data_IF_651566775563
#
_entry.id   IF_651566775563
#
_cell.length_a   1.000
_cell.length_b   1.000
_cell.length_c   1.000
_cell.angle_alpha   90.00
_cell.angle_beta   90.00
_cell.angle_gamma   90.00
#
_symmetry.space_group_name_H-M   'P 1'
#
loop_
_entity.id
_entity.type
_entity.pdbx_description
1 polymer ?
#
# COMPACT_ATOMS: atom_id res chain seq x y z
N UNK A 1 5.27 -8.93 16.27
CA UNK A 1 5.36 -7.63 16.67
C UNK A 1 4.02 -6.98 16.00
N UNK A 2 3.86 -7.15 14.95
CA UNK A 2 3.10 -6.32 14.21
C UNK A 2 1.31 -6.77 14.28
N UNK A 3 1.39 -7.87 15.13
CA UNK A 3 0.21 -8.55 14.78
C UNK A 3 -0.70 -7.83 16.86
N UNK A 4 0.47 -7.52 17.80
CA UNK A 4 0.22 -7.06 19.20
C UNK A 4 -0.48 -5.52 18.33
N UNK A 5 0.44 -4.70 17.57
CA UNK A 5 0.14 -3.75 17.73
C UNK A 5 -1.74 -3.25 16.82
N UNK A 6 -1.81 -4.20 15.60
CA UNK A 6 -3.25 -4.11 15.21
C UNK A 6 -3.98 -4.79 16.33
N UNK A 7 -4.03 -5.81 17.08
CA UNK A 7 -4.72 -5.91 18.36
C UNK A 7 -5.37 -4.83 19.08
N UNK A 8 -4.18 -4.29 19.40
CA UNK A 8 -4.09 -2.91 20.12
C UNK A 8 -4.79 -1.57 19.50
N UNK A 9 -4.77 -1.40 18.27
CA UNK A 9 -5.55 -1.03 17.36
C UNK A 9 -6.96 -1.29 17.11
N UNK A 10 -7.27 -2.47 17.19
CA UNK A 10 -9.07 -2.85 17.12
C UNK A 10 -9.46 -2.90 18.23
N UNK A 11 -8.60 -3.11 19.40
CA UNK A 11 -9.15 -2.68 21.09
C UNK A 11 -9.89 -1.29 21.00
N UNK A 12 -9.26 -0.36 20.38
CA UNK A 12 -9.34 1.14 20.70
C UNK A 12 -10.27 1.93 19.37
N UNK A 13 -10.26 1.13 19.17
CA UNK A 13 -11.53 1.38 17.60
C UNK A 13 -12.63 1.93 18.01
N UNK A 14 -13.59 3.14 17.27
CA UNK A 14 -14.90 3.48 17.78
C UNK A 14 -15.38 3.28 16.53
N UNK A 15 -17.22 3.27 16.63
CA UNK A 15 -17.72 3.05 15.42
C UNK A 15 -17.41 3.81 14.21
N UNK A 16 -17.43 4.03 12.85
CA UNK A 16 -17.40 4.51 11.61
C UNK A 16 -18.48 5.04 10.92
N UNK A 17 -19.59 4.55 11.30
CA UNK A 17 -20.87 4.29 10.21
C UNK A 17 -21.06 5.60 9.53
N UNK A 18 -20.81 7.12 10.12
CA UNK A 18 -21.30 8.12 9.52
C UNK A 18 -20.01 9.05 8.26
N UNK A 19 -19.02 8.21 8.49
CA UNK A 19 -17.81 8.18 7.64
C UNK A 19 -17.57 7.38 6.53
N UNK A 20 -18.82 5.79 6.63
CA UNK A 20 -18.52 4.75 5.36
C UNK A 20 -18.63 5.07 3.89
N UNK A 21 -19.95 6.73 4.46
CA UNK A 21 -20.16 7.15 2.70
C UNK A 21 -18.80 7.89 2.00
N UNK A 22 -17.40 8.00 2.64
CA UNK A 22 -16.24 8.74 2.01
C UNK A 22 -15.29 7.18 1.96
N UNK A 23 -15.77 6.11 1.79
CA UNK A 23 -15.66 4.89 1.11
C UNK A 23 -15.55 5.14 -0.37
N UNK A 24 -14.34 4.83 -1.19
CA UNK A 24 -14.39 4.59 -2.60
C UNK A 24 -14.71 2.80 -2.46
N UNK A 25 -16.06 2.46 -3.70
CA UNK A 25 -16.56 1.62 -3.81
C UNK A 25 -16.16 0.20 -3.46
N UNK A 26 -14.86 0.28 -4.03
CA UNK A 26 -13.73 -1.31 -3.58
C UNK A 26 -13.37 -0.96 -2.36
N UNK A 27 -13.14 0.16 -1.89
CA UNK A 27 -12.68 0.34 -0.34
C UNK A 27 -13.56 -0.30 0.52
N UNK A 28 -15.05 0.18 0.56
CA UNK A 28 -16.07 -0.24 1.17
C UNK A 28 -16.62 -1.72 1.00
N UNK A 29 -16.16 -2.13 -0.27
CA UNK A 29 -16.07 -3.98 -0.10
C UNK A 29 -15.86 -4.60 0.36
N UNK A 30 -14.51 -3.89 0.57
CA UNK A 30 -13.31 -4.64 1.42
C UNK A 30 -13.37 -4.55 3.14
N UNK A 31 -14.01 -3.82 3.92
CA UNK A 31 -14.84 -2.92 4.98
C UNK A 31 -15.70 -3.96 4.92
N UNK A 32 -17.01 -4.02 4.10
CA UNK A 32 -18.18 -5.19 4.01
C UNK A 32 -17.67 -6.91 4.31
N UNK A 33 -16.85 -7.07 3.62
CA UNK A 33 -16.36 -8.42 3.26
C UNK A 33 -15.03 -8.96 4.62
N UNK A 34 -14.89 -7.45 4.98
CA UNK A 34 -14.04 -8.49 6.61
C UNK A 34 -12.71 -8.53 6.40
N UNK A 35 -12.17 -8.14 4.92
CA UNK A 35 -10.77 -8.10 4.40
C UNK A 35 -9.81 -7.08 5.17
N UNK A 36 -11.17 -5.91 5.13
CA UNK A 36 -10.76 -4.58 6.39
C UNK A 36 -11.58 -4.28 7.34
N UNK A 37 -10.27 -4.08 8.53
CA UNK A 37 -11.12 -3.61 9.97
C UNK A 37 -10.73 -2.06 10.36
N UNK A 38 -11.56 -1.71 11.17
CA UNK A 38 -11.89 -0.45 11.36
C UNK A 38 -10.93 -1.09 12.92
N UNK A 39 -9.59 0.16 12.64
CA UNK A 39 -9.18 1.03 13.63
C UNK A 39 -9.03 2.44 13.86
N UNK A 40 -10.17 3.04 13.74
CA UNK A 40 -10.39 4.17 14.11
C UNK A 40 -10.71 4.71 15.48
N UNK A 41 -9.29 5.56 16.28
CA UNK A 41 -9.54 5.28 17.42
C UNK A 41 -10.22 6.72 17.77
N UNK A 42 -10.67 6.67 18.88
CA UNK A 42 -11.80 7.96 19.45
C UNK A 42 -10.62 9.12 18.90
N UNK A 43 -11.00 10.24 18.73
CA UNK A 43 -10.58 11.64 18.39
C UNK A 43 -9.62 11.66 17.05
N UNK A 44 -9.84 10.71 16.03
CA UNK A 44 -9.29 10.68 14.98
C UNK A 44 -9.76 11.51 13.82
N UNK A 45 -8.50 12.36 13.38
CA UNK A 45 -8.90 13.03 12.35
C UNK A 45 -9.30 12.29 10.97
N UNK A 46 -8.72 11.41 10.93
CA UNK A 46 -9.06 10.14 9.77
C UNK A 46 -9.89 8.53 10.36
N UNK A 47 -10.48 8.62 9.07
CA UNK A 47 -10.58 7.03 8.79
C UNK A 47 -9.32 5.97 8.70
N UNK A 48 -9.63 5.04 9.45
CA UNK A 48 -8.27 4.46 9.47
C UNK A 48 -8.85 2.99 9.08
N UNK A 49 -8.68 2.07 7.94
CA UNK A 49 -9.25 1.02 7.59
C UNK A 49 -7.95 -0.14 7.29
N UNK A 50 -7.61 -1.33 8.42
CA UNK A 50 -6.56 -1.70 8.15
C UNK A 50 -6.53 -3.93 7.59
N UNK A 51 -5.57 -4.50 7.95
CA UNK A 51 -5.38 -5.65 7.69
C UNK A 51 -3.66 -6.10 8.02
N UNK A 52 -3.47 -7.09 9.05
CA UNK A 52 -2.04 -7.27 8.87
C UNK A 52 -1.58 -7.83 7.26
N UNK A 53 -0.10 -7.65 7.60
CA UNK A 53 0.30 -8.07 6.25
C UNK A 53 0.27 -10.23 6.01
N UNK A 54 0.37 -10.45 5.32
CA UNK A 54 0.74 -11.69 4.62
C UNK A 54 1.76 -12.55 5.01
N UNK A 55 1.71 -13.68 5.30
CA UNK A 55 3.38 -14.72 5.32
C UNK A 55 3.14 -14.46 3.94
N UNK A 56 4.31 -14.48 3.49
CA UNK A 56 4.54 -14.93 1.63
C UNK A 56 4.57 -16.26 1.44
N UNK A 57 4.43 -17.23 0.96
CA UNK A 57 4.70 -18.45 0.43
C UNK A 57 6.59 -18.48 0.44
N UNK A 58 6.97 -19.79 0.52
CA UNK A 58 8.49 -20.21 0.01
C UNK A 58 8.59 -19.79 -1.70
N UNK A 59 9.67 -18.67 -1.80
CA UNK A 59 9.92 -18.50 -3.06
C UNK A 59 9.58 -16.58 -3.36
N UNK A 60 8.73 -16.32 -2.30
CA UNK A 60 8.30 -15.01 -2.34
C UNK A 60 8.82 -13.67 -1.24
N UNK A 61 8.40 -12.54 -1.53
CA UNK A 61 8.63 -11.75 -0.86
C UNK A 61 7.25 -10.53 -0.76
N UNK A 62 6.85 -9.99 0.24
CA UNK A 62 6.03 -9.12 0.33
C UNK A 62 6.88 -7.63 -0.23
N UNK A 63 6.15 -6.55 -1.16
CA UNK A 63 6.95 -5.22 -1.47
C UNK A 63 5.48 -4.34 -0.87
N UNK A 64 5.81 -3.15 -0.31
CA UNK A 64 4.56 -1.89 -0.46
C UNK A 64 4.62 -1.12 -1.30
N UNK A 65 3.62 -0.68 -1.37
CA UNK A 65 3.70 0.77 -2.10
C UNK A 65 2.37 1.73 -1.41
N UNK A 66 3.23 2.68 -1.23
CA UNK A 66 1.91 3.69 -0.86
C UNK A 66 0.88 4.27 -2.03
N UNK A 67 -0.01 4.60 -2.32
CA UNK A 67 -1.02 4.83 -3.57
C UNK A 67 -1.34 6.28 -2.75
N UNK A 68 -2.23 7.19 -4.40
CA UNK A 68 -3.09 7.89 -4.39
C UNK A 68 -4.27 6.92 -4.66
N UNK A 69 -5.42 7.48 -4.74
CA UNK A 69 -6.67 7.26 -5.17
C UNK A 69 -6.96 6.62 -7.00
N UNK A 70 -6.26 7.44 -7.91
CA UNK A 70 -6.47 7.35 -9.16
C UNK A 70 -5.35 6.17 -9.43
N UNK A 71 -4.54 5.88 -8.74
CA UNK A 71 -3.22 5.09 -9.01
C UNK A 71 -3.74 3.51 -8.74
N UNK A 72 -4.40 3.39 -7.45
CA UNK A 72 -5.59 2.53 -6.75
C UNK A 72 -6.46 1.40 -8.08
N UNK A 73 -7.35 2.79 -8.69
CA UNK A 73 -8.04 2.40 -9.60
C UNK A 73 -7.72 2.15 -11.00
N UNK A 74 -6.65 2.27 -11.10
CA UNK A 74 -5.73 2.06 -12.55
C UNK A 74 -5.13 0.60 -12.31
N UNK A 75 -4.88 0.19 -11.14
CA UNK A 75 -4.56 -1.12 -10.47
C UNK A 75 -5.71 -2.12 -10.61
N UNK A 76 -6.59 -1.70 -9.87
CA UNK A 76 -7.83 -2.55 -9.58
C UNK A 76 -8.68 -2.65 -11.46
N UNK A 77 -8.48 -1.63 -12.17
CA UNK A 77 -8.92 -1.54 -13.57
C UNK A 77 -8.31 -2.55 -14.52
N UNK A 78 -7.01 -2.47 -14.63
CA UNK A 78 -5.89 -2.83 -15.38
C UNK A 78 -5.25 -4.02 -15.06
N UNK A 79 -4.82 -4.00 -13.48
CA UNK A 79 -4.21 -5.09 -12.94
C UNK A 79 -2.54 -4.97 -13.40
N UNK A 80 -2.27 -3.35 -13.45
CA UNK A 80 -1.05 -3.18 -13.66
C UNK A 80 -0.88 -1.72 -12.93
N UNK A 81 0.49 -0.85 -12.68
CA UNK A 81 0.74 -0.20 -12.38
C UNK A 81 0.97 0.50 -13.20
N UNK A 82 0.20 2.21 -13.32
CA UNK A 82 0.67 3.36 -14.39
C UNK A 82 2.05 3.68 -14.46
N UNK A 83 2.45 4.42 -15.94
CA UNK A 83 3.55 4.45 -16.16
C UNK A 83 3.61 6.08 -16.10
N UNK A 84 2.80 6.55 -14.90
CA UNK A 84 2.35 8.20 -15.03
C UNK A 84 3.40 8.78 -14.16
N UNK A 85 3.89 8.21 -13.01
CA UNK A 85 4.88 8.37 -12.16
C UNK A 85 6.58 8.60 -12.13
N UNK A 86 6.82 9.39 -12.74
CA UNK A 86 8.96 9.31 -12.57
C UNK A 86 9.19 8.54 -11.67
N UNK A 87 9.56 8.54 -10.16
CA UNK A 87 9.73 8.24 -9.08
C UNK A 87 9.28 7.05 -8.94
N UNK A 88 8.53 6.20 -9.55
CA UNK A 88 7.49 5.07 -8.76
C UNK A 88 8.45 4.26 -7.75
N UNK A 89 8.10 3.51 -6.87
CA UNK A 89 8.63 2.55 -6.24
C UNK A 89 7.86 1.56 -5.29
N UNK A 90 8.76 0.45 -4.88
CA UNK A 90 8.55 -0.21 -4.68
C UNK A 90 9.18 -0.73 -3.36
N UNK A 91 8.75 -0.85 -1.69
CA UNK A 91 9.56 -1.13 -0.87
C UNK A 91 9.64 -2.57 -0.17
N UNK A 92 10.58 -3.31 0.24
CA UNK A 92 10.67 -5.04 0.82
C UNK A 92 10.19 -5.13 1.72
N UNK A 93 9.64 -5.96 2.45
CA UNK A 93 9.40 -6.54 3.91
C UNK A 93 8.46 -5.65 4.67
N UNK A 94 8.55 -6.26 6.41
CA UNK A 94 7.76 -5.37 6.88
C UNK A 94 8.14 -4.13 6.99
N UNK A 95 9.75 -3.47 7.28
CA UNK A 95 10.02 -2.31 7.42
C UNK A 95 9.71 -1.38 5.73
N UNK A 96 9.31 -2.11 4.96
CA UNK A 96 8.62 -1.70 3.97
C UNK A 96 7.31 -1.05 3.88
N UNK A 97 6.03 -1.93 4.86
CA UNK A 97 5.26 -1.68 4.86
C UNK A 97 5.06 -0.26 6.02
N UNK A 98 6.09 -0.21 7.23
CA UNK A 98 6.29 0.70 8.20
C UNK A 98 6.70 2.23 7.40
N UNK A 99 7.37 1.95 6.18
CA UNK A 99 8.19 2.85 5.61
C UNK A 99 7.00 3.59 4.55
N UNK A 100 6.25 2.82 4.30
CA UNK A 100 4.93 3.10 3.34
C UNK A 100 3.92 3.86 3.84
N UNK A 101 3.67 3.48 5.30
CA UNK A 101 2.91 4.29 6.54
C UNK A 101 3.10 5.71 6.52
N UNK A 102 4.12 5.89 6.45
CA UNK A 102 4.62 7.53 6.76
C UNK A 102 4.12 8.47 5.88
N UNK A 103 3.92 8.08 4.22
CA UNK A 103 3.21 9.03 3.49
C UNK A 103 1.71 8.81 3.94
N UNK A 104 1.14 7.62 4.00
CA UNK A 104 -0.42 8.12 5.35
C UNK A 104 -0.45 9.24 6.20
N UNK A 105 0.38 9.12 6.84
CA UNK A 105 0.88 9.47 8.34
C UNK A 105 1.37 11.02 7.94
N UNK A 106 1.75 11.67 6.62
CA UNK A 106 1.80 12.94 6.69
C UNK A 106 3.72 13.00 7.25
N UNK A 107 4.39 12.16 7.42
CA UNK A 107 5.78 12.18 7.96
C UNK A 107 6.89 11.90 6.69
N UNK A 108 6.22 11.62 5.25
CA UNK A 108 6.54 11.44 4.03
C UNK A 108 6.09 12.08 3.49
N UNK A 109 6.37 13.49 2.22
CA UNK A 109 5.45 13.62 1.53
C UNK A 109 5.96 13.17 0.37
N UNK A 110 4.98 12.85 -1.01
CA UNK A 110 5.07 13.01 -2.49
C UNK A 110 3.21 13.96 -2.97
N UNK A 111 3.35 13.84 -4.55
CA UNK A 111 2.32 14.79 -5.34
C UNK A 111 1.17 14.10 -5.28
N UNK A 112 1.44 12.70 -5.14
CA UNK A 112 0.24 11.46 -5.33
C UNK A 112 -0.90 11.24 -4.48
N UNK A 113 -0.58 12.59 -2.92
CA UNK A 113 -1.52 12.24 -1.97
C UNK A 113 -1.68 11.11 -1.53
N UNK A 114 -0.77 9.78 -1.08
CA UNK A 114 -1.36 8.66 -0.92
C UNK A 114 -2.18 8.54 0.45
N UNK A 115 -3.22 7.50 0.20
CA UNK A 115 -4.23 7.44 1.17
C UNK A 115 -4.17 5.78 1.23
N UNK A 116 -3.70 5.19 0.22
CA UNK A 116 -3.84 4.05 0.15
C UNK A 116 -2.39 3.03 0.34
N UNK A 117 -1.94 1.60 1.13
CA UNK A 117 -1.23 1.11 1.08
C UNK A 117 -1.55 -0.10 0.72
N UNK A 118 -0.46 -0.92 -0.55
CA UNK A 118 -0.69 -1.88 -0.90
C UNK A 118 0.32 -2.78 -1.08
N UNK A 119 0.28 -4.36 -0.58
CA UNK A 119 0.99 -5.17 -0.85
C UNK A 119 0.95 -5.91 -1.95
N UNK A 120 1.97 -6.52 -2.36
CA UNK A 120 2.17 -6.88 -3.60
C UNK A 120 3.25 -8.49 -3.02
N UNK A 121 2.45 -9.43 -3.17
CA UNK A 121 3.49 -10.67 -3.08
C UNK A 121 3.79 -10.78 -4.06
N UNK A 122 5.35 -11.01 -4.52
CA UNK A 122 6.36 -10.74 -5.31
C UNK A 122 7.38 -12.57 -5.73
N UNK A 123 7.78 -12.94 -6.77
CA UNK A 123 9.03 -13.70 -6.83
C UNK A 123 9.86 -13.12 -6.58
N UNK A 124 10.99 -13.59 -5.38
CA UNK A 124 12.02 -13.10 -4.57
C UNK A 124 13.20 -13.06 -5.75
N UNK A 125 13.10 -13.90 -6.66
CA UNK A 125 14.16 -13.29 -8.19
C UNK A 125 14.13 -12.05 -8.89
N UNK A 126 12.37 -11.82 -8.83
CA UNK A 126 12.01 -10.31 -9.66
C UNK A 126 12.81 -9.07 -8.89
N UNK A 127 12.74 -9.31 -6.76
CA UNK A 127 12.67 -8.43 -6.39
C UNK A 127 14.59 -8.23 -6.25
N UNK A 128 14.88 -9.61 -6.55
CA UNK A 128 16.39 -9.39 -6.31
C UNK A 128 17.22 -8.87 -7.58
N UNK A 129 16.41 -9.05 -9.23
CA UNK A 129 16.58 -8.37 -10.41
C UNK A 129 16.22 -7.09 -10.37
N UNK A 130 15.28 -6.29 -9.65
CA UNK A 130 14.90 -5.25 -9.06
C UNK A 130 15.71 -4.26 -8.62
N UNK A 131 16.31 -4.86 -7.45
CA UNK A 131 17.60 -4.29 -6.40
C UNK A 131 18.68 -4.29 -7.64
N UNK A 132 19.50 -5.10 -8.31
CA UNK A 132 20.60 -4.89 -9.32
C UNK A 132 20.31 -3.79 -10.07
N UNK A 133 19.04 -3.30 -10.37
CA UNK A 133 18.98 -1.99 -11.31
C UNK A 133 18.58 -0.71 -10.35
N UNK A 134 18.20 -0.66 -9.36
CA UNK A 134 18.44 0.10 -8.27
C UNK A 134 17.87 -0.47 -6.80
N UNK A 135 18.36 -0.38 -6.16
CA UNK A 135 17.80 0.03 -4.51
C UNK A 135 18.78 1.34 -3.63
N UNK A 136 17.98 1.55 -2.66
CA UNK A 136 18.55 2.58 -1.88
C UNK A 136 17.61 1.82 -0.46
N UNK A 137 18.67 2.35 1.18
CA UNK A 137 17.80 2.20 1.85
C UNK A 137 17.44 3.02 2.62
N UNK A 138 16.11 3.48 3.04
CA UNK A 138 15.71 4.87 3.46
C UNK A 138 14.74 4.04 5.09
N UNK A 139 15.62 5.11 6.07
CA UNK A 139 14.93 4.54 7.51
C UNK A 139 14.86 3.02 7.51
N UNK A 140 16.26 2.43 7.30
CA UNK A 140 15.47 1.06 7.34
C UNK A 140 14.75 -0.29 6.61
N UNK A 141 14.32 0.21 6.08
CA UNK A 141 13.40 -0.55 4.44
C UNK A 141 14.31 -0.66 3.05
N UNK A 142 14.57 -1.47 2.25
CA UNK A 142 14.95 -1.45 1.21
C UNK A 142 13.44 -0.80 -0.02
N UNK A 143 13.89 0.13 -0.87
CA UNK A 143 13.09 1.06 -1.51
C UNK A 143 13.98 0.44 -3.28
N UNK A 144 12.83 -0.13 -3.93
CA UNK A 144 13.57 -0.40 -5.43
C UNK A 144 12.90 0.53 -6.63
N UNK A 145 13.29 1.41 -7.19
CA UNK A 145 12.92 2.23 -8.17
C UNK A 145 12.00 1.14 -9.50
N UNK A 146 10.86 1.62 -9.74
CA UNK A 146 10.17 1.13 -10.64
C UNK A 146 10.17 2.41 -12.10
N UNK A 147 10.07 3.68 -11.55
CA UNK A 147 9.94 4.42 -13.23
C UNK A 147 10.83 5.11 -13.78
N UNK A 148 10.92 5.50 -14.40
CA UNK A 148 11.68 5.85 -15.89
C UNK A 148 12.93 6.67 -15.06
N UNK A 149 12.60 7.83 -14.74
CA UNK A 149 14.06 8.02 -13.61
C UNK A 149 14.33 7.44 -11.93
N UNK A 150 13.50 6.02 -11.98
CA UNK A 150 13.68 5.51 -10.69
C UNK A 150 14.01 3.69 -11.16
N UNK A 151 15.08 3.33 -11.60
CA UNK A 151 14.78 1.92 -11.94
C UNK A 151 14.56 1.41 -12.95
N UNK A 152 13.57 1.63 -13.90
CA UNK A 152 13.44 1.67 -14.60
C UNK A 152 12.79 0.25 -14.76
N UNK A 153 12.13 -0.18 -13.58
CA UNK A 153 12.08 -1.53 -13.00
C UNK A 153 10.22 -1.84 -13.95
N UNK A 154 9.70 -1.00 -14.12
CA UNK A 154 7.93 -0.87 -14.18
C UNK A 154 7.58 -2.34 -15.04
N UNK A 155 8.55 -1.87 -16.01
CA UNK A 155 7.80 -3.20 -17.28
C UNK A 155 7.84 -4.79 -16.74
N UNK A 156 8.86 -5.03 -16.25
CA UNK A 156 8.96 -6.13 -15.82
C UNK A 156 8.07 -6.68 -14.52
N UNK A 157 8.40 -5.56 -13.71
CA UNK A 157 7.21 -5.46 -12.65
C UNK A 157 5.77 -5.75 -13.04
N UNK A 158 5.15 -4.80 -13.97
CA UNK A 158 4.11 -5.25 -14.78
C UNK A 158 3.98 -6.86 -15.31
N UNK A 159 4.65 -7.12 -15.91
CA UNK A 159 4.84 -7.84 -16.80
C UNK A 159 4.80 -9.33 -15.66
N UNK A 160 5.18 -8.89 -14.67
CA UNK A 160 4.69 -10.15 -13.15
C UNK A 160 3.31 -10.10 -12.78
N UNK A 161 2.99 -9.53 -12.94
CA UNK A 161 1.56 -8.99 -12.28
C UNK A 161 0.39 -9.41 -13.17
N UNK A 162 0.80 -9.28 -14.70
CA UNK A 162 0.08 -9.63 -16.16
C UNK A 162 0.13 -11.38 -15.88
N UNK A 163 0.85 -11.98 -15.83
CA UNK A 163 1.45 -13.50 -15.85
C UNK A 163 0.49 -14.00 -14.89
N UNK A 164 0.66 -13.51 -13.32
CA UNK A 164 -0.11 -13.92 -12.05
C UNK A 164 0.80 -14.29 -11.13
N UNK A 165 2.20 -13.49 -11.68
CA UNK A 165 3.33 -14.10 -10.92
C UNK A 165 3.90 -13.24 -9.81
N UNK A 166 2.80 -11.84 -10.37
CA UNK A 166 2.90 -11.35 -8.51
C UNK A 166 1.01 -10.97 -8.63
N UNK A 167 0.84 -10.98 -7.05
CA UNK A 167 -0.51 -11.25 -6.26
C UNK A 167 -0.73 -9.65 -6.04
N UNK A 168 -1.23 -8.43 -5.27
CA UNK A 168 -1.78 -8.03 -4.51
C UNK A 168 -3.23 -8.08 -4.00
N UNK A 169 -2.94 -6.81 -2.98
CA UNK A 169 -4.15 -6.13 -2.12
C UNK A 169 -4.10 -5.78 -1.34
N UNK A 170 -5.12 -4.16 -1.18
CA UNK A 170 -4.51 -3.46 -0.30
C UNK A 170 -5.15 -3.83 1.36
N UNK A 171 -3.66 -3.40 1.57
CA UNK A 171 -3.72 -3.57 3.42
C UNK A 171 -4.08 -2.52 4.31
N UNK A 172 -3.59 -1.43 3.77
CA UNK A 172 -4.29 0.11 4.89
C UNK A 172 -4.71 0.78 3.96
N UNK A 173 -5.84 2.05 4.29
CA UNK A 173 -6.49 3.26 3.64
C UNK A 173 -7.10 3.86 4.94
N UNK A 174 -6.50 5.45 4.39
CA UNK A 174 -6.83 6.39 5.23
C UNK A 174 -7.81 7.44 4.45
N UNK A 175 -8.89 7.74 5.15
CA UNK A 175 -9.78 9.01 4.41
C UNK A 175 -9.92 9.88 5.54
N UNK A 176 -9.53 11.38 5.08
CA UNK A 176 -9.91 12.12 5.87
C UNK A 176 -11.38 12.84 6.47
N UNK A 177 -11.92 13.37 7.45
CA UNK A 177 -12.97 14.07 7.77
C UNK A 177 -13.10 14.84 6.88
N UNK A 178 -12.24 15.66 6.54
CA UNK A 178 -12.95 16.53 5.64
C UNK A 178 -12.67 16.39 4.15
N UNK A 179 -13.54 16.54 3.04
CA UNK A 179 -13.40 16.37 1.31
C UNK A 179 -12.05 17.32 1.58
N UNK A 180 -10.77 17.13 1.03
CA UNK A 180 -10.01 17.39 0.32
C UNK A 180 -10.62 17.79 -1.10
N UNK A 181 -11.17 19.10 -1.21
CA UNK A 181 -11.17 20.17 -2.57
C UNK A 181 -10.11 20.01 -2.94
N UNK A 182 -9.53 19.27 -4.05
CA UNK A 182 -8.45 19.24 -5.12
C UNK A 182 -9.06 19.49 -6.17
#
# INVERSE_FOLDING_TARGET
>A
MEDIKFQNALSKAVPINGWLKRLLAHELALYNSGELQNITHHGSSSMWLETPSSSPPPGRTNVYRPMGDIEILYLIEHRQLPDTQPYQAIIEGENGRLYANKYLTGAKWTSTSPTTIVEFCAPIELIETLKQKQMKVEDGALSMGLGDKAGKGLPIFNESIRNGDTTFRIVKIKRNKEKQDK
#
